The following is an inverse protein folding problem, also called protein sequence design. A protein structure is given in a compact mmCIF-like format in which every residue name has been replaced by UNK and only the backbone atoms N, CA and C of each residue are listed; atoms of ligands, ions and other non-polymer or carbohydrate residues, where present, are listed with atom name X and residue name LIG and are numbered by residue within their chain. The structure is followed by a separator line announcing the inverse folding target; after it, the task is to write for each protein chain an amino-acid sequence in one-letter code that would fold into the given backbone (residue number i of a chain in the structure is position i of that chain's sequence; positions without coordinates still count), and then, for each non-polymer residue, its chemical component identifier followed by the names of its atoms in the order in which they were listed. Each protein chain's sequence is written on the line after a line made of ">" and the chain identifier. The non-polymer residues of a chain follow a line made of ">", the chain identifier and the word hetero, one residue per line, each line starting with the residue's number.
data_IF_668968644592
#
_entry.id   IF_668968644592
#
_cell.length_a   1.000
_cell.length_b   1.000
_cell.length_c   1.000
_cell.angle_alpha   90.00
_cell.angle_beta   90.00
_cell.angle_gamma   90.00
#
_symmetry.space_group_name_H-M   'P 1'
#
loop_
_entity.id
_entity.type
_entity.pdbx_description
1 polymer ?
#
# COMPACT_ATOMS: atom_id res chain seq x y z
N UNK A 1 -13.14 -10.98 3.59
CA UNK A 1 -12.47 -11.30 5.21
C UNK A 1 -12.42 -12.55 5.32
N UNK A 2 -13.49 -13.12 5.09
CA UNK A 2 -13.78 -14.69 5.33
C UNK A 2 -13.24 -15.58 4.58
N UNK A 3 -13.50 -15.25 3.04
CA UNK A 3 -13.24 -16.14 1.89
C UNK A 3 -11.64 -15.47 1.73
N UNK A 4 -11.17 -14.39 1.98
CA UNK A 4 -9.32 -14.54 2.09
C UNK A 4 -8.93 -15.62 3.04
N UNK A 5 -9.43 -15.39 3.86
CA UNK A 5 -8.58 -16.54 5.09
C UNK A 5 -8.52 -17.61 4.41
N UNK A 6 -10.15 -18.39 4.23
CA UNK A 6 -10.27 -19.53 3.94
C UNK A 6 -9.46 -20.08 2.71
N UNK A 7 -9.44 -19.16 1.62
CA UNK A 7 -8.55 -19.38 0.70
C UNK A 7 -7.18 -19.48 1.27
N UNK A 8 -6.31 -18.44 2.16
CA UNK A 8 -5.23 -18.75 2.40
C UNK A 8 -4.88 -19.62 3.72
N UNK A 9 -5.88 -20.46 4.31
CA UNK A 9 -5.76 -21.45 4.63
C UNK A 9 -5.68 -22.97 4.01
N UNK A 10 -5.93 -22.71 2.84
CA UNK A 10 -6.32 -23.96 1.45
C UNK A 10 -4.85 -23.78 1.16
N UNK A 11 -4.19 -22.76 0.99
CA UNK A 11 -2.46 -22.54 0.08
C UNK A 11 -1.62 -23.56 1.21
N UNK A 12 -1.67 -22.53 2.49
CA UNK A 12 -1.04 -23.20 3.44
C UNK A 12 -0.97 -24.75 3.87
N UNK A 13 -2.36 -25.22 4.05
CA UNK A 13 -2.10 -26.79 3.63
C UNK A 13 -1.86 -27.18 2.67
N UNK A 14 -1.89 -26.69 1.21
CA UNK A 14 -1.52 -27.75 0.42
C UNK A 14 0.57 -27.64 0.82
N UNK A 15 0.52 -25.97 1.01
CA UNK A 15 2.26 -25.92 0.95
C UNK A 15 2.88 -27.00 1.74
N UNK A 16 2.25 -26.66 3.02
CA UNK A 16 2.39 -28.29 3.84
C UNK A 16 2.99 -29.56 3.74
N UNK A 17 1.84 -29.97 2.64
CA UNK A 17 1.78 -31.23 2.25
C UNK A 17 2.98 -31.40 1.38
N UNK A 18 3.36 -30.76 0.28
CA UNK A 18 4.25 -30.67 -0.55
C UNK A 18 5.69 -30.64 -0.54
N UNK A 19 6.34 -30.10 0.77
CA UNK A 19 7.67 -29.81 1.51
C UNK A 19 8.28 -31.29 1.59
N UNK A 20 7.51 -31.96 2.16
CA UNK A 20 8.45 -33.40 2.97
C UNK A 20 8.52 -34.16 1.69
N UNK A 21 7.92 -34.05 0.82
CA UNK A 21 8.63 -34.84 -0.67
C UNK A 21 9.13 -34.01 -1.47
N UNK A 22 9.24 -32.93 -1.53
CA UNK A 22 10.53 -31.90 -2.33
C UNK A 22 11.16 -32.39 -1.97
N UNK A 23 11.03 -32.34 -0.06
CA UNK A 23 12.90 -32.40 0.94
C UNK A 23 13.21 -33.89 0.38
N UNK A 24 12.57 -34.78 0.50
CA UNK A 24 13.45 -35.41 -0.01
C UNK A 24 14.23 -35.61 -1.36
N UNK A 25 13.42 -35.53 -2.43
CA UNK A 25 14.01 -35.72 -3.73
C UNK A 25 14.91 -34.43 -3.94
N UNK A 26 15.40 -33.29 -3.18
CA UNK A 26 16.55 -32.65 -2.85
C UNK A 26 17.13 -33.52 -2.30
N UNK A 27 17.31 -33.67 -1.19
CA UNK A 27 18.24 -34.39 -0.34
C UNK A 27 18.69 -35.21 -1.07
N UNK A 28 18.40 -36.74 -2.08
CA UNK A 28 18.32 -37.80 -2.60
C UNK A 28 19.54 -36.95 -4.14
N UNK A 29 19.10 -35.92 -4.63
CA UNK A 29 19.36 -34.92 -5.87
C UNK A 29 21.10 -34.66 -5.39
N UNK A 30 20.93 -33.56 -4.29
CA UNK A 30 21.65 -33.22 -4.09
C UNK A 30 23.22 -34.70 -3.29
N UNK A 31 22.42 -35.66 -3.04
CA UNK A 31 23.34 -36.73 -2.90
C UNK A 31 23.90 -37.53 -4.47
N UNK A 32 23.13 -37.57 -5.26
CA UNK A 32 23.32 -37.98 -6.55
C UNK A 32 24.65 -37.14 -7.58
N UNK A 33 24.34 -35.63 -7.44
CA UNK A 33 25.18 -34.78 -7.71
C UNK A 33 26.59 -34.40 -6.67
N UNK A 34 26.97 -35.01 -5.63
CA UNK A 34 27.92 -35.01 -4.69
C UNK A 34 28.59 -35.99 -5.37
N UNK A 35 28.13 -37.51 -5.32
CA UNK A 35 28.60 -39.10 -5.62
C UNK A 35 29.19 -39.57 -7.14
N UNK A 36 28.26 -38.40 -8.23
CA UNK A 36 27.89 -38.42 -9.62
C UNK A 36 28.11 -37.77 -10.14
N UNK A 37 28.06 -36.78 -9.54
CA UNK A 37 27.94 -35.18 -10.94
C UNK A 37 26.44 -34.87 -11.32
N UNK A 38 25.88 -35.47 -11.27
CA UNK A 38 24.38 -35.62 -12.05
C UNK A 38 23.80 -34.71 -11.45
N UNK A 39 23.33 -33.71 -12.47
CA UNK A 39 22.34 -32.44 -12.01
C UNK A 39 21.15 -32.57 -11.40
N UNK A 40 20.43 -31.78 -11.31
CA UNK A 40 19.12 -31.77 -10.96
C UNK A 40 18.35 -31.72 -12.32
N UNK A 41 17.21 -32.55 -12.09
CA UNK A 41 15.83 -33.02 -13.60
C UNK A 41 15.49 -31.33 -13.04
N UNK A 42 15.42 -30.90 -14.36
CA UNK A 42 14.57 -29.31 -14.74
C UNK A 42 13.44 -29.15 -13.65
N UNK A 43 12.85 -30.45 -14.01
CA UNK A 43 11.67 -30.40 -13.38
C UNK A 43 11.52 -30.24 -10.95
N UNK A 44 12.45 -30.54 -10.89
CA UNK A 44 12.68 -30.78 -9.84
C UNK A 44 12.98 -29.46 -9.48
N UNK A 45 13.82 -28.50 -10.00
CA UNK A 45 14.13 -27.01 -9.83
C UNK A 45 12.97 -26.09 -10.43
N UNK A 46 11.72 -26.49 -11.29
CA UNK A 46 10.71 -25.69 -11.19
C UNK A 46 9.81 -25.90 -10.46
N UNK A 47 9.59 -26.82 -9.77
CA UNK A 47 8.90 -27.47 -8.43
C UNK A 47 9.55 -26.63 -7.43
N UNK A 48 11.03 -26.51 -6.77
CA UNK A 48 11.17 -25.85 -6.21
C UNK A 48 11.17 -23.96 -6.25
N UNK A 49 11.30 -23.67 -7.59
CA UNK A 49 10.84 -22.12 -7.91
C UNK A 49 9.72 -22.06 -7.31
N UNK A 50 8.40 -22.80 -7.84
CA UNK A 50 7.24 -22.65 -7.91
C UNK A 50 6.85 -23.02 -6.16
N UNK A 51 7.46 -23.60 -5.38
CA UNK A 51 7.37 -23.84 -3.88
C UNK A 51 7.75 -22.45 -3.21
N UNK A 52 8.94 -21.79 -3.72
CA UNK A 52 9.54 -20.67 -3.30
C UNK A 52 8.76 -19.44 -3.34
N UNK A 53 8.26 -19.65 -4.79
CA UNK A 53 7.01 -18.24 -5.25
C UNK A 53 5.70 -18.59 -4.13
N UNK A 54 5.34 -19.56 -3.97
CA UNK A 54 3.84 -20.18 -3.18
C UNK A 54 3.91 -19.68 -1.86
N UNK A 55 5.31 -19.68 -1.16
CA UNK A 55 5.74 -19.63 0.09
C UNK A 55 5.69 -17.50 -0.03
N UNK A 56 6.07 -17.29 -0.73
CA UNK A 56 6.05 -15.61 -0.67
C UNK A 56 5.37 -15.12 -1.42
N UNK A 57 3.90 -15.79 -1.95
CA UNK A 57 2.47 -15.36 -2.18
C UNK A 57 1.79 -15.16 -1.17
N UNK A 58 1.96 -16.49 0.32
CA UNK A 58 1.32 -16.32 1.23
C UNK A 58 1.87 -15.18 2.08
N UNK A 59 2.90 -14.99 2.31
CA UNK A 59 3.43 -13.94 2.86
C UNK A 59 3.19 -12.43 2.63
N UNK A 60 3.01 -11.93 1.57
CA UNK A 60 2.37 -11.63 0.96
C UNK A 60 0.92 -11.32 0.80
N UNK A 61 -0.10 -12.00 0.51
CA UNK A 61 -1.50 -12.01 1.34
C UNK A 61 -1.30 -12.07 2.69
N UNK A 62 -0.76 -11.98 3.40
CA UNK A 62 -0.86 -12.04 5.06
C UNK A 62 -0.06 -10.57 5.24
N UNK A 63 0.66 -10.38 4.92
CA UNK A 63 1.22 -8.54 5.14
C UNK A 63 -0.20 -7.79 5.04
N UNK A 64 -0.51 -8.00 3.52
CA UNK A 64 -1.67 -7.24 3.11
C UNK A 64 -3.28 -7.32 4.28
N UNK A 65 -3.05 -8.53 5.25
CA UNK A 65 -4.24 -8.69 5.95
C UNK A 65 -3.54 -8.15 7.36
N UNK A 66 -2.83 -7.61 7.68
CA UNK A 66 -2.18 -6.49 8.52
C UNK A 66 -0.55 -7.54 9.48
N UNK A 67 -0.62 -8.70 8.60
CA UNK A 67 0.56 -9.78 9.60
C UNK A 67 1.59 -8.99 8.95
N UNK A 68 2.64 -7.54 9.44
CA UNK A 68 3.65 -7.59 9.53
C UNK A 68 4.49 -8.48 9.58
N UNK A 69 4.83 -9.28 10.73
CA UNK A 69 5.41 -10.55 10.83
C UNK A 69 5.88 -11.51 9.78
N UNK A 70 4.93 -11.57 8.85
CA UNK A 70 4.65 -12.55 7.95
C UNK A 70 5.96 -12.20 6.56
N UNK A 71 6.59 -11.44 6.86
CA UNK A 71 7.34 -11.06 5.89
C UNK A 71 8.76 -11.58 6.39
N UNK A 72 9.32 -11.92 7.44
CA UNK A 72 10.46 -12.17 8.33
C UNK A 72 9.86 -13.70 8.43
N UNK A 73 8.89 -14.12 8.56
CA UNK A 73 8.18 -15.69 8.70
C UNK A 73 9.70 -16.63 7.81
N UNK A 74 10.73 -17.40 8.32
CA UNK A 74 11.21 -18.63 7.45
C UNK A 74 10.73 -19.68 7.40
N UNK A 75 9.29 -20.55 7.83
CA UNK A 75 8.84 -21.14 7.95
C UNK A 75 7.51 -21.99 7.37
N UNK A 76 6.97 -22.57 7.39
CA UNK A 76 5.72 -23.03 7.00
C UNK A 76 4.99 -22.70 8.49
N UNK A 77 5.67 -23.40 9.64
CA UNK A 77 4.93 -23.43 10.69
C UNK A 77 4.83 -21.94 11.14
N UNK A 78 5.82 -20.96 10.45
CA UNK A 78 5.79 -19.75 11.59
C UNK A 78 4.54 -18.80 10.54
N UNK A 79 4.25 -19.29 9.26
CA UNK A 79 3.19 -19.02 8.68
C UNK A 79 1.70 -19.08 9.33
N UNK A 80 1.52 -20.71 9.44
CA UNK A 80 0.38 -21.05 10.51
C UNK A 80 0.13 -20.83 11.59
N UNK A 81 1.02 -20.51 12.45
CA UNK A 81 1.06 -19.20 13.66
C UNK A 81 0.55 -18.22 13.13
N UNK A 82 1.14 -17.38 12.30
CA UNK A 82 0.63 -16.16 11.68
C UNK A 82 -0.80 -16.26 11.31
N UNK A 83 -1.19 -17.26 10.64
CA UNK A 83 -2.54 -17.66 10.04
C UNK A 83 -3.49 -17.88 11.03
N UNK A 84 -3.19 -18.38 11.77
CA UNK A 84 -4.03 -18.52 13.49
C UNK A 84 -4.45 -17.38 13.89
N UNK A 85 -3.92 -16.34 14.16
CA UNK A 85 -3.74 -14.47 14.62
C UNK A 85 -4.44 -13.92 13.39
N UNK A 86 -4.91 -14.02 12.60
CA UNK A 86 -5.38 -13.53 11.39
C UNK A 86 -6.91 -14.77 11.51
N UNK A 87 -7.31 -15.53 12.24
CA UNK A 87 -8.71 -15.87 12.51
C UNK A 87 -10.00 -14.39 12.64
N UNK A 88 -10.41 -14.29 11.61
CA UNK A 88 -11.54 -13.31 12.41
C UNK A 88 -12.37 -14.77 12.92
N UNK A 89 -11.97 -14.24 14.64
CA UNK A 89 -12.53 -14.29 15.69
C UNK A 89 -14.32 -13.96 15.26
N UNK A 90 -14.89 -14.53 14.65
CA UNK A 90 -16.02 -13.27 14.28
C UNK A 90 -17.25 -13.10 15.06
N UNK A 91 -16.60 -14.50 16.00
CA UNK A 91 -17.46 -14.28 17.51
C UNK A 91 -16.96 -13.58 18.20
N UNK A 92 -15.57 -13.81 18.75
CA UNK A 92 -14.46 -13.49 20.01
C UNK A 92 -14.19 -11.72 19.85
N UNK A 93 -14.03 -11.18 18.64
CA UNK A 93 -13.93 -10.00 18.22
C UNK A 93 -15.15 -9.03 18.24
N UNK A 94 -16.40 -9.54 18.03
CA UNK A 94 -17.58 -8.67 18.28
C UNK A 94 -18.31 -8.61 19.84
N UNK A 95 -18.15 -10.46 20.16
CA UNK A 95 -18.25 -10.47 21.66
C UNK A 95 -17.24 -9.61 22.53
N UNK A 96 -15.89 -9.48 21.81
CA UNK A 96 -14.96 -8.98 23.10
C UNK A 96 -15.24 -7.44 22.60
N UNK A 97 -15.77 -6.77 21.28
CA UNK A 97 -15.82 -5.46 21.44
C UNK A 97 -16.95 -5.36 22.82
N UNK A 98 -17.91 -6.13 22.35
CA UNK A 98 -19.36 -6.01 23.18
C UNK A 98 -19.44 -5.76 24.33
N UNK A 99 -18.70 -7.11 25.00
CA UNK A 99 -17.86 -6.85 26.35
C UNK A 99 -17.45 -5.85 27.03
N UNK A 100 -16.47 -5.46 26.15
CA UNK A 100 -15.54 -4.78 26.50
C UNK A 100 -16.50 -2.97 27.06
N UNK A 101 -17.66 -2.79 25.79
CA UNK A 101 -18.40 -1.73 26.00
C UNK A 101 -19.09 -1.19 27.17
N UNK A 102 -19.55 -2.60 27.40
CA UNK A 102 -20.87 -2.92 28.72
C UNK A 102 -19.66 -2.62 29.49
N UNK A 103 -18.56 -3.33 30.15
CA UNK A 103 -17.69 -3.09 30.76
C UNK A 103 -17.36 -1.28 30.84
N UNK A 104 -17.19 -0.98 30.14
CA UNK A 104 -16.99 0.75 29.79
C UNK A 104 -18.17 1.40 30.73
N UNK A 105 -19.55 0.75 30.09
CA UNK A 105 -20.96 1.33 30.62
C UNK A 105 -21.46 1.15 32.25
N UNK A 106 -20.59 0.45 32.53
CA UNK A 106 -20.76 -0.09 34.26
C UNK A 106 -19.61 1.26 34.85
N UNK A 107 -18.54 1.08 34.08
CA UNK A 107 -17.80 1.72 34.86
C UNK A 107 -17.56 3.39 34.86
N UNK A 108 -18.92 3.68 33.93
CA UNK A 108 -19.20 5.04 34.10
C UNK A 108 -20.51 5.02 35.07
N UNK A 109 -21.31 4.50 35.27
CA UNK A 109 -21.92 4.31 36.11
C UNK A 109 -21.35 5.34 37.67
N UNK A 110 -22.55 6.60 38.21
CA UNK A 110 -22.52 6.63 39.27
C UNK A 110 -23.75 7.13 40.01
N UNK A 111 -23.45 6.95 41.85
CA UNK A 111 -24.90 6.88 42.54
C UNK A 111 -24.88 8.65 42.48
N UNK A 112 -25.87 9.06 42.28
CA UNK A 112 -26.31 10.75 42.49
C UNK A 112 -26.01 10.94 44.05
N UNK A 113 -26.74 10.34 45.21
CA UNK A 113 -26.38 10.92 46.47
C UNK A 113 -25.22 10.55 47.34
N UNK A 114 -24.72 9.10 46.92
CA UNK A 114 -23.63 8.37 47.59
C UNK A 114 -22.37 8.02 47.04
N UNK A 115 -21.40 9.19 46.79
CA UNK A 115 -20.05 9.48 46.40
C UNK A 115 -19.65 7.55 46.56
N UNK A 116 -19.31 7.12 47.57
CA UNK A 116 -18.93 5.79 47.73
C UNK A 116 -20.04 4.51 47.89
N UNK A 117 -20.66 4.42 47.10
CA UNK A 117 -21.86 3.54 47.78
C UNK A 117 -21.04 2.08 47.43
N UNK A 118 -21.60 1.31 48.28
CA UNK A 118 -20.23 0.44 48.35
C UNK A 118 -20.48 -0.82 47.35
N UNK A 119 -21.82 -1.42 47.05
CA UNK A 119 -22.40 -2.13 45.75
C UNK A 119 -21.89 -1.96 44.82
N UNK A 120 -22.09 -0.76 44.34
CA UNK A 120 -21.26 0.18 42.68
C UNK A 120 -20.59 0.14 42.47
N UNK A 121 -19.67 -0.12 43.61
CA UNK A 121 -17.92 -0.27 43.68
C UNK A 121 -17.52 -1.32 43.55
N UNK A 122 -18.37 -2.59 44.45
CA UNK A 122 -18.14 -3.98 44.33
C UNK A 122 -18.40 -4.36 42.44
N UNK A 123 -19.58 -4.18 42.01
CA UNK A 123 -19.78 -4.36 40.60
C UNK A 123 -18.94 -3.78 39.45
N UNK A 124 -18.06 -2.29 39.91
CA UNK A 124 -16.86 -1.21 39.05
C UNK A 124 -15.62 -2.31 39.40
N UNK A 125 -15.60 -2.96 40.33
CA UNK A 125 -14.28 -3.69 40.68
C UNK A 125 -14.28 -4.59 39.63
N UNK A 126 -15.64 -5.43 39.89
CA UNK A 126 -15.51 -6.79 38.97
C UNK A 126 -15.55 -6.41 37.69
N UNK A 127 -16.07 -5.40 37.06
CA UNK A 127 -15.68 -4.44 35.62
C UNK A 127 -14.49 -4.43 35.09
N UNK A 128 -13.78 -4.09 36.36
CA UNK A 128 -12.04 -3.72 36.16
C UNK A 128 -11.28 -4.81 35.98
N UNK A 129 -11.77 -5.69 36.47
CA UNK A 129 -10.97 -7.40 37.14
C UNK A 129 -10.96 -7.96 35.77
N UNK A 130 -12.35 -8.01 35.20
CA UNK A 130 -12.59 -8.33 33.75
C UNK A 130 -12.19 -7.50 32.54
N UNK A 131 -12.31 -6.63 32.98
CA UNK A 131 -11.13 -5.62 31.27
C UNK A 131 -10.14 -5.87 31.79
N UNK A 132 -9.04 -6.12 33.02
CA UNK A 132 -7.77 -6.73 32.74
C UNK A 132 -7.27 -7.92 31.88
N UNK A 133 -8.67 -8.80 32.64
CA UNK A 133 -8.65 -9.92 32.02
C UNK A 133 -8.87 -10.36 30.51
N UNK A 134 -9.51 -9.64 30.38
CA UNK A 134 -9.84 -9.58 28.76
C UNK A 134 -8.87 -8.52 28.00
N UNK A 135 -8.51 -8.42 27.99
CA UNK A 135 -7.20 -7.48 27.98
C UNK A 135 -5.20 -8.27 27.81
N UNK A 136 -5.26 -9.39 28.55
CA UNK A 136 -4.30 -10.01 28.61
C UNK A 136 -4.67 -10.93 27.97
N UNK A 137 -5.42 -11.41 26.61
CA UNK A 137 -5.64 -12.42 25.95
C UNK A 137 -5.27 -13.81 26.56
N UNK A 138 -5.95 -13.80 28.05
CA UNK A 138 -5.93 -15.68 28.16
C UNK A 138 -6.76 -16.32 27.75
N UNK A 139 -6.43 -17.16 27.21
CA UNK A 139 -6.64 -18.40 26.19
C UNK A 139 -8.31 -19.08 27.51
N UNK A 140 -8.12 -18.36 28.56
CA UNK A 140 -9.53 -19.47 29.60
C UNK A 140 -10.68 -18.58 29.50
N UNK A 141 -10.36 -17.08 28.95
CA UNK A 141 -11.90 -16.34 28.59
C UNK A 141 -12.78 -16.28 27.97
N UNK A 142 -12.77 -17.48 27.47
CA UNK A 142 -13.97 -17.65 26.04
C UNK A 142 -15.54 -17.68 26.82
N UNK A 143 -16.09 -17.96 28.02
CA UNK A 143 -17.00 -18.11 28.64
C UNK A 143 -17.38 -17.28 28.93
N UNK A 144 -16.84 -16.42 29.67
CA UNK A 144 -17.25 -14.89 30.43
C UNK A 144 -17.19 -13.83 29.39
N UNK A 145 -16.48 -13.93 28.45
CA UNK A 145 -16.96 -12.77 27.32
C UNK A 145 -17.76 -13.02 26.55
N UNK A 146 -18.25 -14.16 26.31
CA UNK A 146 -19.53 -14.94 25.90
C UNK A 146 -20.69 -14.63 26.42
N UNK A 147 -20.82 -15.07 27.53
CA UNK A 147 -22.27 -14.57 28.55
C UNK A 147 -22.22 -13.22 28.77
N UNK A 148 -21.36 -12.34 28.51
CA UNK A 148 -21.54 -10.65 28.94
C UNK A 148 -22.15 -10.42 27.18
N UNK A 149 -21.52 -11.19 25.81
CA UNK A 149 -21.93 -11.00 25.12
C UNK A 149 -23.53 -11.49 24.66
N UNK A 150 -23.44 -12.44 25.22
CA UNK A 150 -24.86 -12.88 25.32
C UNK A 150 -26.36 -12.35 25.52
N UNK A 151 -25.73 -11.28 26.71
CA UNK A 151 -26.68 -11.05 27.91
C UNK A 151 -26.94 -11.63 29.16
N UNK A 152 -26.28 -12.24 29.06
CA UNK A 152 -26.30 -13.71 30.73
C UNK A 152 -25.34 -13.25 31.37
N UNK A 153 -25.04 -11.99 31.99
CA UNK A 153 -24.34 -11.80 32.77
C UNK A 153 -24.40 -10.35 33.62
N UNK A 154 -24.73 -10.46 35.14
CA UNK A 154 -25.16 -9.25 36.18
C UNK A 154 -24.35 -8.09 35.70
N UNK A 155 -23.45 -7.74 35.29
CA UNK A 155 -23.48 -6.13 34.45
C UNK A 155 -24.06 -6.04 33.23
N UNK A 156 -24.55 -6.88 32.36
CA UNK A 156 -25.40 -6.76 31.19
C UNK A 156 -27.11 -6.12 32.28
N UNK A 157 -27.48 -6.92 33.00
CA UNK A 157 -28.58 -6.73 33.76
C UNK A 157 -28.39 -5.27 34.40
N UNK A 158 -27.28 -5.04 34.90
CA UNK A 158 -26.85 -3.18 35.65
C UNK A 158 -27.20 -2.41 34.70
N UNK A 159 -26.55 -2.72 33.55
CA UNK A 159 -26.87 -1.46 32.20
C UNK A 159 -28.08 -1.16 31.77
N UNK A 160 -28.76 -2.53 31.70
CA UNK A 160 -30.05 -2.72 31.24
C UNK A 160 -31.32 -1.97 31.73
N UNK A 161 -31.19 -2.50 32.89
CA UNK A 161 -32.31 -1.37 33.76
C UNK A 161 -31.57 -0.23 34.42
N UNK A 162 -30.59 0.73 33.93
CA UNK A 162 -30.23 1.91 34.13
C UNK A 162 -30.51 2.60 32.79
N UNK A 163 -30.34 1.97 31.33
CA UNK A 163 -30.56 2.58 30.34
C UNK A 163 -32.04 2.58 29.79
N UNK A 164 -32.51 1.58 29.83
CA UNK A 164 -33.89 1.37 29.28
C UNK A 164 -34.62 0.99 30.30
N UNK A 165 -34.90 1.72 31.40
CA UNK A 165 -35.34 1.62 32.31
C UNK A 165 -36.90 1.70 32.42
N UNK A 166 -37.55 3.13 31.51
CA UNK A 166 -38.95 3.42 30.47
C UNK A 166 -39.08 2.64 29.23
N UNK A 167 -38.54 1.50 29.02
CA UNK A 167 -38.90 0.58 28.01
C UNK A 167 -39.14 -0.65 28.05
N UNK A 168 -38.74 -1.33 29.19
CA UNK A 168 -38.79 -2.55 30.14
C UNK A 168 -40.10 -3.35 30.64
N UNK A 169 -40.89 -4.21 30.33
CA UNK A 169 -42.04 -4.60 30.88
C UNK A 169 -41.71 -5.16 32.33
N UNK A 170 -42.58 -5.50 32.72
CA UNK A 170 -42.77 -5.76 34.01
C UNK A 170 -41.26 -7.29 33.86
N UNK A 171 -42.29 -7.93 33.64
CA UNK A 171 -41.60 -9.54 33.64
C UNK A 171 -39.97 -9.51 33.11
N UNK A 172 -39.52 -8.43 32.16
CA UNK A 172 -38.18 -8.13 31.87
C UNK A 172 -37.24 -8.04 33.09
N UNK A 173 -37.91 -6.32 33.80
CA UNK A 173 -37.58 -6.03 34.92
C UNK A 173 -37.58 -7.05 36.25
N UNK A 174 -38.95 -7.55 36.55
CA UNK A 174 -38.12 -9.12 37.61
C UNK A 174 -37.17 -9.89 37.43
N UNK A 175 -37.07 -10.16 35.76
CA UNK A 175 -35.83 -11.09 36.07
C UNK A 175 -34.66 -10.92 35.89
N UNK A 176 -34.14 -9.30 34.88
CA UNK A 176 -32.97 -8.27 35.48
C UNK A 176 -33.11 -8.30 36.84
N UNK A 177 -33.74 -7.92 37.71
CA UNK A 177 -33.52 -7.00 39.46
C UNK A 177 -33.13 -8.57 40.12
N UNK A 178 -33.72 -9.86 39.44
CA UNK A 178 -33.37 -10.71 40.23
C UNK A 178 -31.90 -11.35 40.29
N UNK A 179 -30.95 -10.68 38.60
CA UNK A 179 -30.00 -11.21 38.28
C UNK A 179 -28.64 -10.02 39.04
N UNK A 180 -29.50 -9.07 39.30
CA UNK A 180 -28.62 -8.06 40.23
C UNK A 180 -28.49 -8.18 41.50
N UNK A 181 -29.62 -8.99 42.24
CA UNK A 181 -29.64 -9.18 43.81
C UNK A 181 -29.47 -10.48 43.88
N UNK A 182 -29.35 -10.83 42.85
CA UNK A 182 -28.51 -12.77 43.37
C UNK A 182 -26.74 -11.96 43.07
N UNK A 183 -26.39 -11.04 42.65
CA UNK A 183 -25.12 -11.01 41.94
C UNK A 183 -24.47 -9.76 43.00
N UNK A 184 -25.36 -8.75 43.20
CA UNK A 184 -24.29 -7.59 43.88
C UNK A 184 -25.99 -7.05 44.93
N UNK A 185 -26.21 -7.66 45.48
CA UNK A 185 -27.34 -7.54 46.77
C UNK A 185 -28.48 -6.57 46.34
N UNK A 186 -29.61 -6.64 47.24
CA UNK A 186 -30.80 -5.92 47.05
C UNK A 186 -30.43 -4.77 46.84
N UNK A 187 -29.50 -3.70 47.83
CA UNK A 187 -29.24 -2.26 47.84
C UNK A 187 -29.09 -1.67 46.53
N UNK A 188 -28.57 -2.28 45.30
CA UNK A 188 -28.08 -2.15 43.99
C UNK A 188 -29.86 -2.15 43.07
N UNK A 189 -30.13 -2.90 43.40
CA UNK A 189 -31.63 -3.03 42.70
C UNK A 189 -32.26 -2.26 43.16
N UNK A 190 -32.58 -1.68 44.30
CA UNK A 190 -33.31 -0.71 44.80
C UNK A 190 -32.89 0.87 44.42
N UNK A 191 -31.66 1.37 44.75
CA UNK A 191 -31.22 2.10 43.70
C UNK A 191 -31.40 2.15 42.49
N UNK A 192 -30.97 1.59 41.59
CA UNK A 192 -31.66 1.58 40.28
C UNK A 192 -33.39 1.76 40.07
N UNK A 193 -34.15 1.12 41.04
CA UNK A 193 -35.79 1.28 40.79
C UNK A 193 -36.09 2.87 41.16
N UNK A 194 -35.25 3.22 42.33
CA UNK A 194 -35.40 4.96 42.29
C UNK A 194 -34.54 5.73 41.78
N UNK A 195 -34.40 5.25 40.53
CA UNK A 195 -33.62 6.19 39.97
C UNK A 195 -32.05 7.17 40.22
N UNK A 196 -31.46 6.67 41.07
CA UNK A 196 -30.33 6.91 41.79
C UNK A 196 -28.91 6.68 41.20
N UNK A 197 -29.26 5.88 39.91
CA UNK A 197 -27.68 5.08 39.49
C UNK A 197 -27.98 5.86 37.95
N UNK A 198 -26.83 6.47 37.67
CA UNK A 198 -26.96 7.63 36.22
C UNK A 198 -25.72 7.44 35.70
N UNK A 199 -25.38 7.31 34.20
CA UNK A 199 -24.64 7.70 33.33
C UNK A 199 -24.04 8.65 33.43
N UNK A 200 -22.22 8.62 33.95
CA UNK A 200 -21.74 10.20 33.74
C UNK A 200 -21.73 11.00 32.42
N UNK A 201 -22.30 11.97 32.44
CA UNK A 201 -22.71 12.61 31.08
C UNK A 201 -21.36 13.63 30.94
N UNK A 202 -20.37 13.39 30.28
CA UNK A 202 -19.50 14.23 30.27
C UNK A 202 -19.51 15.76 29.66
N UNK A 203 -20.11 16.67 30.40
CA UNK A 203 -20.76 18.00 30.36
C UNK A 203 -19.32 18.54 29.47
N UNK A 204 -19.68 19.24 28.40
CA UNK A 204 -19.48 20.32 27.81
C UNK A 204 -20.39 21.39 28.54
N UNK A 205 -20.19 22.25 29.22
CA UNK A 205 -21.04 23.07 30.22
C UNK A 205 -21.13 24.35 29.04
N UNK A 206 -22.68 24.71 28.96
CA UNK A 206 -23.38 25.54 28.75
C UNK A 206 -23.06 27.09 29.61
N UNK A 207 -21.72 27.41 29.41
CA UNK A 207 -22.04 28.70 30.53
C UNK A 207 -23.03 29.93 30.34
N UNK A 208 -24.29 29.66 30.69
CA UNK A 208 -25.04 30.84 30.52
C UNK A 208 -25.31 32.20 31.64
N UNK A 209 -24.20 32.59 31.46
CA UNK A 209 -23.66 33.93 32.69
C UNK A 209 -24.96 34.98 32.06
N UNK A 210 -25.87 35.30 33.38
CA UNK A 210 -26.83 36.74 33.17
C UNK A 210 -26.23 37.82 32.61
N UNK A 211 -26.92 38.31 31.76
CA UNK A 211 -26.67 39.55 31.18
C UNK A 211 -26.85 41.04 32.03
N UNK A 212 -25.29 41.83 32.13
CA UNK A 212 -25.91 42.88 32.69
C UNK A 212 -26.00 43.99 31.49
N UNK A 213 -26.86 44.78 31.86
CA UNK A 213 -27.19 46.25 31.04
C UNK A 213 -26.44 46.99 30.22
N UNK A 214 -26.33 47.39 28.91
CA UNK A 214 -25.31 48.02 28.12
C UNK A 214 -25.55 49.95 29.12
N UNK A 215 -24.17 50.29 28.59
CA UNK A 215 -24.05 51.61 29.49
C UNK A 215 -22.55 52.24 28.56
N UNK A 216 -22.87 52.98 27.96
CA UNK A 216 -22.40 53.75 26.45
C UNK A 216 -21.49 54.40 27.21
N UNK A 217 -20.78 54.54 26.39
CA UNK A 217 -18.82 55.20 27.05
C UNK A 217 -19.57 56.53 25.07
N UNK A 218 -19.04 57.77 26.19
CA UNK A 218 -18.61 58.86 25.80
C UNK A 218 -18.25 59.23 24.65
N UNK A 219 -17.88 60.36 23.46
CA UNK A 219 -17.31 61.21 22.30
C UNK A 219 -16.42 61.81 23.31
N UNK A 220 -14.92 61.98 22.96
CA UNK A 220 -14.36 63.20 22.90
C UNK A 220 -13.34 62.75 21.38
N UNK A 221 -12.73 64.38 21.46
CA UNK A 221 -12.73 64.11 19.70
C UNK A 221 -11.25 65.15 19.47
N UNK A 222 -11.12 64.84 18.48
CA UNK A 222 -10.04 65.13 17.09
C UNK A 222 -8.33 65.93 17.78
N UNK A 223 -7.66 65.60 16.70
CA UNK A 223 -6.72 66.28 15.86
C UNK A 223 -6.40 65.73 14.37
N UNK A 224 -6.51 65.98 13.70
CA UNK A 224 -6.43 66.03 12.40
C UNK A 224 -4.85 66.69 11.46
N UNK A 225 -3.67 66.62 10.46
CA UNK A 225 -4.62 66.11 9.30
C UNK A 225 -3.57 65.39 8.72
N UNK A 226 -4.40 65.39 7.28
CA UNK A 226 -3.57 65.45 5.85
C UNK A 226 -3.56 63.95 5.15
N UNK A 227 -3.57 63.35 4.09
CA UNK A 227 -3.02 63.40 2.84
C UNK A 227 -3.49 62.06 2.06
N UNK A 228 -3.95 62.02 0.79
CA UNK A 228 -3.88 61.55 -0.28
C UNK A 228 -3.15 60.82 -0.33
N UNK A 229 -4.04 59.38 -1.42
CA UNK A 229 -3.10 58.62 -2.12
C UNK A 229 -3.42 57.27 -2.75
N UNK A 230 -3.72 57.36 -3.62
CA UNK A 230 -3.56 55.57 -4.11
C UNK A 230 -3.18 54.94 -4.85
N UNK A 231 -3.22 52.65 -4.97
CA UNK A 231 -2.07 52.09 -4.69
C UNK A 231 -1.13 52.07 -5.40
N UNK A 232 0.36 51.91 -5.82
CA UNK A 232 1.62 52.24 -6.60
C UNK A 232 1.16 50.79 -7.47
N UNK A 233 1.27 51.05 -8.76
CA UNK A 233 2.05 49.88 -9.22
C UNK A 233 3.48 49.58 -9.93
N UNK A 234 4.11 48.76 -9.60
CA UNK A 234 5.19 47.92 -9.76
C UNK A 234 5.66 47.91 -11.29
N UNK A 235 5.77 48.77 -11.63
CA UNK A 235 6.38 48.70 -13.07
C UNK A 235 8.05 47.87 -13.29
N UNK A 236 8.03 46.76 -13.76
CA UNK A 236 9.33 45.98 -14.49
C UNK A 236 9.96 46.57 -15.07
N UNK A 237 10.71 47.06 -15.29
CA UNK A 237 11.43 47.70 -17.02
C UNK A 237 11.88 46.60 -18.00
N UNK A 238 11.61 46.07 -18.83
CA UNK A 238 11.95 45.92 -19.97
C UNK A 238 13.42 45.88 -21.01
N UNK A 239 13.41 44.84 -21.86
CA UNK A 239 14.49 44.80 -22.72
C UNK A 239 15.65 44.75 -22.53
N UNK A 240 16.38 43.29 -22.50
CA UNK A 240 17.50 42.97 -23.86
C UNK A 240 17.44 41.86 -24.89
N UNK A 241 17.39 42.01 -26.30
CA UNK A 241 16.64 40.96 -27.43
C UNK A 241 18.00 40.98 -28.15
N UNK A 242 18.44 39.57 -27.91
CA UNK A 242 19.34 39.80 -28.75
C UNK A 242 19.11 38.56 -30.30
N UNK A 243 19.22 38.88 -31.35
CA UNK A 243 19.32 38.61 -32.72
C UNK A 243 18.80 37.04 -33.20
N UNK A 244 17.62 36.94 -34.01
CA UNK A 244 17.89 36.01 -35.49
C UNK A 244 18.63 36.04 -36.04
N UNK A 245 19.16 34.66 -37.02
CA UNK A 245 20.09 35.13 -37.50
C UNK A 245 19.85 35.21 -39.06
N UNK A 246 21.18 34.97 -39.82
CA UNK A 246 21.00 36.07 -40.84
C UNK A 246 20.49 35.24 -42.50
N UNK A 247 19.81 35.60 -43.08
CA UNK A 247 19.27 35.14 -44.64
C UNK A 247 20.43 35.60 -45.43
N UNK A 248 20.53 34.84 -46.38
CA UNK A 248 21.76 34.97 -47.46
C UNK A 248 20.72 35.01 -48.80
N UNK A 249 20.29 35.31 -49.46
CA UNK A 249 19.52 35.64 -50.82
C UNK A 249 20.85 35.94 -51.64
N UNK A 250 21.17 35.13 -53.05
CA UNK A 250 21.20 35.64 -53.88
C UNK A 250 22.70 35.12 -54.95
N UNK A 251 22.59 34.06 -56.24
CA UNK A 251 22.68 33.74 -57.45
C UNK A 251 24.02 32.76 -56.95
N UNK A 252 24.15 31.62 -57.13
CA UNK A 252 24.47 30.91 -58.08
C UNK A 252 24.05 29.42 -58.48
N UNK A 253 23.74 29.03 -59.35
CA UNK A 253 23.36 27.41 -59.41
C UNK A 253 24.05 27.17 -60.55
N UNK A 254 25.25 25.94 -60.07
CA UNK A 254 25.77 25.21 -61.26
C UNK A 254 25.65 23.71 -60.29
N UNK A 255 25.49 23.10 -61.20
CA UNK A 255 25.46 21.62 -61.58
C UNK A 255 26.52 20.94 -62.03
N UNK A 256 27.04 19.94 -61.13
CA UNK A 256 28.25 19.11 -61.45
C UNK A 256 28.44 17.38 -61.33
N UNK A 257 27.96 16.87 -61.39
CA UNK A 257 28.39 15.60 -61.12
C UNK A 257 30.13 15.16 -61.48
N UNK A 258 30.67 14.24 -60.47
CA UNK A 258 31.24 13.34 -60.60
C UNK A 258 32.09 12.79 -59.04
N UNK A 259 32.26 11.61 -59.00
CA UNK A 259 32.24 11.06 -57.66
C UNK A 259 33.43 10.73 -56.69
N UNK A 260 33.37 10.99 -55.67
CA UNK A 260 35.37 11.17 -55.14
C UNK A 260 34.28 9.18 -54.14
N UNK A 261 35.17 8.23 -55.11
CA UNK A 261 35.91 7.29 -54.41
C UNK A 261 36.31 7.45 -53.39
N UNK A 262 35.87 6.20 -52.92
CA UNK A 262 36.64 5.55 -51.85
C UNK A 262 38.22 5.62 -51.32
N UNK A 263 38.64 6.07 -50.15
CA UNK A 263 39.76 5.49 -49.40
C UNK A 263 38.77 4.97 -48.12
N UNK A 264 38.78 3.47 -48.22
CA UNK A 264 38.24 2.62 -46.96
C UNK A 264 39.73 2.64 -45.98
N UNK A 265 39.50 2.75 -44.76
CA UNK A 265 40.12 2.17 -43.55
C UNK A 265 39.73 3.55 -42.43
N UNK A 266 39.25 2.57 -41.01
CA UNK A 266 39.26 1.41 -40.57
C UNK A 266 38.17 0.94 -40.43
N UNK A 267 37.71 -0.40 -39.76
CA UNK A 267 36.68 -0.86 -39.80
C UNK A 267 36.32 -0.56 -38.33
N UNK A 268 35.36 0.32 -37.98
CA UNK A 268 34.43 0.52 -36.95
C UNK A 268 34.47 -0.63 -36.32
N UNK A 269 35.13 -1.14 -34.90
CA UNK A 269 35.02 -1.68 -33.54
C UNK A 269 34.31 -1.46 -33.41
N UNK A 270 33.38 -2.43 -33.11
CA UNK A 270 31.88 -2.59 -32.16
C UNK A 270 31.59 -1.48 -31.36
N UNK A 271 31.04 0.16 -31.47
CA UNK A 271 30.68 1.27 -31.13
C UNK A 271 29.46 0.94 -30.32
N UNK A 272 29.30 -0.11 -29.34
CA UNK A 272 28.51 0.50 -28.14
C UNK A 272 28.24 1.80 -27.86
N UNK A 273 26.63 1.88 -28.27
CA UNK A 273 26.15 3.47 -28.32
C UNK A 273 25.90 3.36 -26.65
N UNK A 274 26.20 4.65 -26.03
CA UNK A 274 25.86 4.69 -24.27
C UNK A 274 24.44 4.93 -24.67
N UNK A 275 23.47 4.99 -23.53
CA UNK A 275 22.53 5.19 -22.99
C UNK A 275 22.63 5.47 -21.77
N UNK A 276 21.19 6.54 -21.26
CA UNK A 276 20.72 6.74 -19.90
C UNK A 276 19.37 6.01 -19.94
N UNK A 277 19.59 5.21 -18.82
CA UNK A 277 17.95 5.07 -18.97
C UNK A 277 17.48 5.12 -17.32
N UNK A 278 16.53 6.52 -17.35
CA UNK A 278 15.66 6.41 -16.20
C UNK A 278 14.12 5.28 -15.88
N UNK A 279 14.20 4.60 -14.82
CA UNK A 279 12.91 4.35 -14.62
C UNK A 279 12.79 4.89 -13.45
N UNK A 280 11.42 5.11 -12.90
CA UNK A 280 10.37 4.97 -11.85
C UNK A 280 10.17 3.81 -11.03
N UNK A 281 10.60 3.27 -10.22
CA UNK A 281 10.17 1.83 -9.66
C UNK A 281 9.32 2.19 -7.93
N UNK A 282 8.42 1.00 -8.27
CA UNK A 282 7.47 1.46 -6.88
C UNK A 282 8.21 1.47 -5.62
N UNK A 283 7.61 2.37 -4.72
CA UNK A 283 8.60 2.75 -3.80
C UNK A 283 10.19 3.09 -3.72
N UNK A 284 10.49 2.81 -4.72
CA UNK A 284 12.08 2.97 -4.64
C UNK A 284 12.38 4.62 -5.23
N UNK A 285 11.34 5.10 -6.46
CA UNK A 285 11.62 6.78 -7.23
C UNK A 285 12.62 6.13 -8.70
N UNK A 286 12.75 7.13 -8.75
CA UNK A 286 13.30 7.17 -10.04
C UNK A 286 14.81 6.77 -9.68
N UNK A 287 15.39 6.37 -10.59
CA UNK A 287 16.50 5.47 -10.36
C UNK A 287 17.37 5.61 -12.30
N UNK A 288 18.77 5.76 -12.65
CA UNK A 288 19.26 5.80 -13.26
C UNK A 288 20.53 4.50 -14.28
N UNK A 289 20.28 3.86 -15.22
CA UNK A 289 21.03 2.75 -15.40
C UNK A 289 21.60 3.00 -17.28
N UNK A 290 22.61 2.66 -17.29
CA UNK A 290 23.42 2.82 -18.72
C UNK A 290 23.13 1.62 -19.57
N UNK A 291 23.06 1.36 -20.85
CA UNK A 291 23.07 0.55 -21.94
C UNK A 291 23.45 -0.86 -21.37
N UNK A 292 22.74 -1.69 -21.69
CA UNK A 292 22.78 -3.21 -21.31
C UNK A 292 22.88 -3.39 -19.81
N UNK A 293 22.86 -2.37 -18.94
CA UNK A 293 22.63 -2.29 -17.28
C UNK A 293 21.19 -3.07 -17.15
N UNK A 294 20.74 -3.61 -16.18
CA UNK A 294 19.23 -4.47 -15.55
C UNK A 294 19.04 -3.25 -14.82
N UNK A 295 18.10 -2.29 -15.77
CA UNK A 295 17.41 -1.20 -14.93
C UNK A 295 15.77 -1.90 -14.35
N UNK A 296 15.92 -2.29 -13.26
CA UNK A 296 15.00 -2.92 -12.43
C UNK A 296 15.43 -3.58 -10.71
N UNK A 297 14.37 -3.91 -10.35
CA UNK A 297 14.76 -4.83 -9.34
C UNK A 297 14.64 -5.95 -9.23
N UNK A 298 15.67 -7.01 -9.84
CA UNK A 298 15.40 -8.62 -9.90
C UNK A 298 14.78 -9.28 -8.61
N UNK A 299 13.52 -9.57 -8.58
CA UNK A 299 13.00 -10.90 -7.95
C UNK A 299 12.66 -9.90 -6.32
N UNK A 300 12.68 -8.87 -6.36
CA UNK A 300 12.09 -7.72 -5.21
C UNK A 300 10.48 -7.59 -5.83
N UNK A 301 10.09 -8.07 -6.76
CA UNK A 301 8.98 -7.55 -6.91
C UNK A 301 7.85 -6.08 -7.06
N UNK A 302 8.96 -5.16 -7.37
CA UNK A 302 8.63 -4.21 -7.65
C UNK A 302 7.84 -3.52 -8.96
N UNK A 303 7.44 -3.17 -9.68
CA UNK A 303 6.95 -3.04 -10.98
C UNK A 303 7.29 -1.36 -11.42
N UNK A 304 7.70 -1.40 -12.63
CA UNK A 304 8.03 -0.30 -13.45
C UNK A 304 7.30 0.28 -13.76
N UNK A 305 6.95 2.21 -13.05
CA UNK A 305 5.23 2.81 -13.32
C UNK A 305 5.91 3.58 -14.36
N UNK A 306 7.42 3.98 -14.83
CA UNK A 306 7.38 4.75 -15.79
C UNK A 306 9.18 4.57 -16.43
N UNK A 307 9.41 4.70 -17.25
CA UNK A 307 11.34 5.00 -17.53
C UNK A 307 11.13 6.20 -19.01
N UNK A 308 12.48 6.66 -19.54
CA UNK A 308 12.66 7.74 -19.67
C UNK A 308 14.42 6.81 -20.75
N UNK A 309 14.26 7.49 -22.01
CA UNK A 309 15.71 6.59 -22.58
C UNK A 309 16.42 7.98 -23.43
N UNK A 310 17.90 8.21 -23.33
CA UNK A 310 18.65 9.18 -23.98
C UNK A 310 19.58 8.35 -24.71
N UNK A 311 19.70 8.46 -26.10
CA UNK A 311 21.53 8.59 -26.29
C UNK A 311 22.19 9.29 -25.75
N UNK A 312 23.20 9.22 -25.29
CA UNK A 312 23.99 9.90 -24.55
C UNK A 312 25.17 9.23 -24.35
N UNK A 313 26.35 10.04 -25.60
CA UNK A 313 26.36 11.05 -26.10
C UNK A 313 25.56 11.23 -27.02
N UNK A 314 24.49 12.21 -27.41
CA UNK A 314 23.64 12.52 -28.55
C UNK A 314 24.23 12.02 -29.92
N UNK A 315 23.87 11.57 -30.54
CA UNK A 315 24.38 11.45 -32.02
C UNK A 315 23.64 11.40 -33.08
N UNK A 316 24.38 12.86 -33.76
CA UNK A 316 23.83 13.45 -35.28
C UNK A 316 23.24 12.40 -36.12
N UNK A 317 21.24 12.48 -36.44
CA UNK A 317 20.75 12.06 -37.13
C UNK A 317 20.13 10.24 -36.72
N UNK A 318 20.48 10.16 -35.31
CA UNK A 318 20.13 9.20 -34.88
C UNK A 318 19.14 9.17 -33.39
N UNK A 319 18.15 9.15 -33.16
CA UNK A 319 17.06 9.13 -32.02
C UNK A 319 16.48 7.92 -32.21
N UNK A 320 15.39 7.87 -31.13
CA UNK A 320 14.68 6.74 -30.64
C UNK A 320 12.95 7.62 -30.26
N UNK A 321 12.12 6.76 -30.30
CA UNK A 321 11.04 6.99 -29.71
C UNK A 321 10.40 5.45 -29.34
N UNK A 322 9.67 5.60 -28.38
CA UNK A 322 8.71 4.18 -27.51
C UNK A 322 7.57 4.26 -27.32
N UNK A 323 6.76 3.30 -27.23
CA UNK A 323 5.79 3.45 -26.16
C UNK A 323 5.47 2.24 -25.14
N UNK A 324 4.64 2.95 -24.51
CA UNK A 324 4.00 1.52 -23.20
C UNK A 324 3.12 1.27 -22.95
N UNK A 325 2.65 -0.15 -22.85
CA UNK A 325 1.38 -0.65 -22.21
C UNK A 325 1.32 -0.22 -20.99
N UNK A 326 -0.07 0.62 -20.17
CA UNK A 326 -0.17 1.06 -18.81
C UNK A 326 -1.52 0.33 -18.18
N UNK A 327 -0.78 -0.39 -17.23
CA UNK A 327 -2.41 -0.97 -17.07
C UNK A 327 -3.40 -0.20 -16.57
N UNK A 328 -5.03 -0.77 -17.11
CA UNK A 328 -6.06 -0.05 -16.97
C UNK A 328 -5.90 1.48 -17.44
N UNK A 329 -4.91 1.50 -18.53
CA UNK A 329 -5.02 3.14 -19.45
C UNK A 329 -4.73 2.05 -20.72
N UNK A 330 -3.86 1.28 -21.21
CA UNK A 330 -3.98 0.57 -22.15
C UNK A 330 -2.76 1.15 -22.77
N UNK A 331 -2.51 1.31 -24.34
CA UNK A 331 -0.91 2.07 -25.16
C UNK A 331 -1.23 3.23 -25.31
N UNK A 332 -0.12 3.58 -24.82
CA UNK A 332 0.41 5.06 -25.32
C UNK A 332 0.72 5.62 -26.45
N UNK A 333 0.71 6.86 -27.30
CA UNK A 333 1.34 7.16 -28.25
C UNK A 333 2.85 6.92 -28.18
N UNK A 334 3.59 7.14 -29.30
CA UNK A 334 4.76 6.97 -29.53
C UNK A 334 5.51 8.36 -28.75
N UNK A 335 6.13 8.25 -27.82
CA UNK A 335 6.69 9.36 -27.21
C UNK A 335 8.41 9.65 -27.74
N UNK A 336 8.81 10.46 -28.21
CA UNK A 336 10.10 10.63 -28.72
C UNK A 336 10.75 10.61 -27.41
N UNK A 337 12.53 10.21 -27.78
CA UNK A 337 13.71 10.37 -26.93
C UNK A 337 13.34 11.47 -25.65
N UNK A 338 14.04 10.94 -24.57
CA UNK A 338 14.15 12.11 -23.54
C UNK A 338 12.91 12.27 -22.54
N UNK A 339 11.71 12.17 -23.31
CA UNK A 339 10.34 12.20 -22.74
C UNK A 339 9.89 10.85 -21.82
N UNK A 340 9.42 11.17 -20.52
CA UNK A 340 8.59 10.07 -19.81
C UNK A 340 7.68 9.20 -20.40
N UNK A 341 7.83 7.98 -20.17
CA UNK A 341 6.46 7.32 -20.57
C UNK A 341 6.70 6.52 -19.20
N UNK A 342 4.73 6.52 -18.80
CA UNK A 342 4.00 5.87 -17.48
C UNK A 342 3.80 6.66 -16.66
N UNK A 343 3.67 6.54 -15.58
CA UNK A 343 2.87 7.43 -14.59
C UNK A 343 3.29 7.00 -12.99
N UNK A 344 4.30 8.05 -12.49
CA UNK A 344 5.24 8.08 -11.49
C UNK A 344 3.96 8.14 -10.19
N UNK A 345 4.31 7.39 -8.93
CA UNK A 345 3.43 7.62 -8.26
C UNK A 345 1.99 7.08 -8.49
N UNK A 346 1.54 6.88 -9.40
CA UNK A 346 0.03 6.74 -9.43
C UNK A 346 -0.91 5.11 -9.51
N UNK A 347 0.18 4.04 -9.14
CA UNK A 347 0.14 2.78 -8.59
C UNK A 347 -0.20 2.11 -10.06
N UNK A 348 0.28 2.38 -11.27
CA UNK A 348 0.17 1.86 -12.13
C UNK A 348 1.27 1.28 -12.84
N UNK A 349 1.42 -0.09 -13.01
CA UNK A 349 2.66 -0.58 -13.84
C UNK A 349 2.67 -0.84 -15.25
N UNK A 350 3.58 -0.62 -16.16
CA UNK A 350 3.65 -0.80 -16.99
C UNK A 350 4.12 -2.64 -17.59
N UNK A 351 2.85 -3.21 -18.43
CA UNK A 351 2.76 -4.51 -18.58
C UNK A 351 3.69 -4.89 -20.02
N UNK A 352 4.48 -3.96 -20.64
CA UNK A 352 5.05 -3.59 -21.61
C UNK A 352 5.61 -2.59 -22.35
N UNK A 353 5.95 -2.88 -23.49
CA UNK A 353 6.38 -1.41 -24.74
C UNK A 353 7.39 -1.87 -25.80
N UNK A 354 7.41 -0.98 -26.64
CA UNK A 354 8.14 -1.03 -27.92
C UNK A 354 8.84 -0.02 -27.95
N UNK A 355 9.89 -0.35 -28.71
CA UNK A 355 11.28 0.93 -28.95
C UNK A 355 11.64 0.67 -29.77
N UNK A 356 11.67 1.93 -31.09
CA UNK A 356 12.07 1.99 -32.13
C UNK A 356 13.15 3.22 -32.32
N UNK A 357 14.36 3.09 -33.33
CA UNK A 357 15.17 3.97 -33.64
C UNK A 357 14.27 4.75 -35.22
N UNK A 358 15.06 5.86 -34.60
CA UNK A 358 14.24 6.71 -35.92
C UNK A 358 15.15 8.26 -36.34
N UNK A 359 14.98 8.38 -37.67
CA UNK A 359 16.26 9.41 -38.18
C UNK A 359 16.84 9.01 -39.27
N UNK A 360 17.89 10.04 -39.53
CA UNK A 360 18.53 9.68 -41.60
C UNK A 360 19.48 8.20 -40.96
N UNK A 361 19.94 7.78 -39.70
CA UNK A 361 21.08 6.86 -39.20
C UNK A 361 20.28 5.61 -38.63
N UNK A 362 19.44 5.60 -38.61
CA UNK A 362 18.60 4.34 -37.89
C UNK A 362 18.29 3.19 -38.47
N UNK A 363 18.96 2.67 -39.95
CA UNK A 363 19.03 2.08 -40.82
C UNK A 363 20.12 1.55 -40.46
N UNK A 364 21.10 2.40 -40.35
CA UNK A 364 22.87 1.68 -39.79
C UNK A 364 23.06 0.60 -38.44
N UNK A 365 21.72 0.90 -37.66
CA UNK A 365 22.04 0.29 -36.09
C UNK A 365 20.65 -0.25 -35.88
N UNK A 366 20.73 -1.38 -34.69
CA UNK A 366 19.62 -1.70 -34.29
C UNK A 366 19.73 -1.93 -33.06
N UNK A 367 17.95 -1.59 -32.22
CA UNK A 367 17.91 -1.43 -31.08
C UNK A 367 17.46 -3.00 -30.33
N UNK A 368 18.01 -3.27 -29.63
CA UNK A 368 17.63 -4.62 -28.90
C UNK A 368 17.59 -3.76 -27.41
N UNK A 369 16.07 -4.77 -27.20
CA UNK A 369 15.56 -4.85 -25.63
C UNK A 369 15.55 -6.32 -25.14
N UNK A 370 15.26 -6.20 -23.63
CA UNK A 370 14.05 -6.95 -22.97
C UNK A 370 13.78 -6.92 -21.50
N UNK A 371 13.14 -7.73 -21.06
CA UNK A 371 11.86 -6.89 -19.85
C UNK A 371 12.13 -8.51 -19.21
N UNK A 372 12.30 -8.05 -17.52
CA UNK A 372 11.57 -8.97 -16.88
C UNK A 372 10.27 -8.87 -16.44
N UNK A 373 9.11 -9.86 -16.78
CA UNK A 373 7.74 -9.99 -16.69
C UNK A 373 7.69 -10.87 -15.54
N UNK A 374 6.90 -10.24 -14.26
CA UNK A 374 6.01 -10.90 -13.11
C UNK A 374 5.46 -12.09 -13.64
N UNK A 375 5.84 -13.36 -12.82
CA UNK A 375 5.17 -14.82 -13.43
C UNK A 375 6.20 -15.49 -14.55
N UNK A 376 6.41 -14.28 -15.59
CA UNK A 376 6.99 -15.16 -16.73
C UNK A 376 8.53 -15.27 -16.85
N UNK A 377 9.09 -14.34 -16.02
CA UNK A 377 10.67 -14.36 -16.57
C UNK A 377 11.01 -13.21 -17.11
N UNK A 378 12.37 -13.24 -17.56
CA UNK A 378 12.75 -12.63 -18.73
C UNK A 378 12.02 -13.49 -20.21
N UNK A 379 11.87 -12.49 -20.87
CA UNK A 379 11.78 -12.84 -21.75
C UNK A 379 12.23 -12.72 -23.19
N UNK A 380 11.94 -13.11 -24.21
CA UNK A 380 13.15 -13.39 -26.05
C UNK A 380 13.64 -11.45 -25.88
N UNK A 381 14.89 -11.30 -26.51
CA UNK A 381 14.92 -9.60 -26.81
C UNK A 381 14.07 -9.78 -27.93
N UNK A 382 13.51 -8.49 -28.08
CA UNK A 382 12.72 -7.72 -28.83
C UNK A 382 14.19 -6.65 -29.48
N UNK A 383 13.65 -6.25 -31.28
CA UNK A 383 14.01 -5.59 -31.48
C UNK A 383 13.47 -4.68 -32.27
N UNK A 384 13.57 -3.37 -32.82
CA UNK A 384 12.96 -2.45 -33.34
C UNK A 384 11.89 -2.81 -34.08
N UNK A 385 10.55 -1.55 -32.74
CA UNK A 385 9.22 -2.01 -32.59
C UNK A 385 8.87 -2.91 -32.16
N UNK A 386 9.37 -3.95 -32.08
CA UNK A 386 8.44 -5.19 -31.82
C UNK A 386 8.07 -5.14 -29.97
N UNK A 387 7.09 -5.31 -29.76
CA UNK A 387 6.66 -4.94 -28.61
C UNK A 387 7.19 -6.27 -27.70
N UNK A 388 7.15 -5.82 -26.60
CA UNK A 388 8.39 -6.70 -25.43
C UNK A 388 7.39 -6.14 -24.40
N UNK A 389 6.59 -7.66 -23.84
CA UNK A 389 6.02 -7.77 -22.65
C UNK A 389 4.28 -8.27 -22.59
N UNK A 390 3.57 -8.13 -21.89
CA UNK A 390 2.10 -8.55 -21.80
C UNK A 390 1.31 -7.36 -22.09
N UNK A 391 -0.12 -7.83 -22.15
CA UNK A 391 -0.79 -6.80 -22.64
C UNK A 391 -2.56 -7.38 -22.23
N UNK A 392 -2.89 -6.30 -21.51
CA UNK A 392 -4.24 -6.45 -20.45
C UNK A 392 -3.82 -7.51 -19.43
N UNK A 393 -2.76 -8.83 -19.11
CA UNK A 393 -2.64 -9.57 -18.49
C UNK A 393 -2.67 -9.28 -16.72
N UNK A 394 -2.67 -7.97 -16.83
CA UNK A 394 -2.50 -7.74 -15.56
C UNK A 394 -0.67 -8.17 -14.82
N UNK A 395 0.26 -8.42 -15.63
CA UNK A 395 1.38 -8.66 -15.29
C UNK A 395 2.73 -7.14 -15.77
N UNK A 396 3.25 -7.02 -14.50
CA UNK A 396 4.13 -5.96 -14.08
C UNK A 396 5.15 -5.94 -15.39
N UNK A 397 5.43 -5.35 -15.61
CA UNK A 397 7.46 -5.56 -16.28
C UNK A 397 8.03 -4.75 -14.49
N UNK A 398 9.02 -5.53 -14.39
CA UNK A 398 9.90 -5.33 -12.82
C UNK A 398 11.45 -5.07 -13.38
N UNK A 399 11.74 -5.33 -14.37
CA UNK A 399 13.36 -4.60 -15.08
C UNK A 399 13.00 -4.99 -16.49
N UNK A 400 14.13 -3.77 -17.08
CA UNK A 400 14.32 -3.85 -18.73
C UNK A 400 15.08 -3.81 -18.82
N UNK A 401 16.16 -4.31 -20.06
CA UNK A 401 17.32 -3.92 -20.40
C UNK A 401 17.45 -3.38 -21.79
N UNK A 402 18.20 -2.71 -22.68
CA UNK A 402 18.44 -1.63 -23.48
C UNK A 402 19.71 -1.59 -24.02
N UNK A 403 20.10 -1.79 -25.48
CA UNK A 403 21.18 -1.20 -25.68
C UNK A 403 21.10 -1.71 -27.80
N UNK A 404 22.21 -0.57 -28.32
CA UNK A 404 21.49 -0.48 -29.61
C UNK A 404 23.50 -0.61 -30.11
N UNK A 405 22.97 -1.45 -31.21
CA UNK A 405 24.66 -2.09 -32.06
C UNK A 405 24.59 -1.96 -33.61
N UNK A 406 25.80 -1.57 -33.68
CA UNK A 406 25.79 -1.05 -35.09
C UNK A 406 25.67 -2.49 -36.43
N UNK A 407 24.92 -2.20 -37.62
CA UNK A 407 24.51 -3.55 -38.58
C UNK A 407 25.41 -3.64 -38.93
#
# INVERSE_FOLDING_TARGET
>A
MEQAYETLKQQLTALSQRYPNLGNRLAETAQKLKTAGTPPAQTLVDELIAYSKDFSDIQQKLLIQGQQPAIQATSVQQLQNLLQNLTPTSGHHKTHRQALQIIEQVLTLTHNEQKDFPPLQTAQNQARELQTAIAQQTNQLHSVAEALATGNHPLVALVSLVEKQDSLDDNQWAILEEQITSAFGKSLGVAISRGKINFTVKQTAPSVTVAPKPAIPDIVILDEPQGSGSPELIIVPSIDVTKLPPTIEGKNIIFGNTPIAAKAQGKATLSNINLKILVHLQGLGDRTFSAREYAGTRGQGRRLEAFQVNIDPAIAGLSLRYMAHIATIGDTPLTPEGQLVGERGKNRQIEGFAIELVGPQAPNYTVFYTAHIQNKGDVPVCINGQYCGTKGQGLRVEGIKIWIEAK
#
